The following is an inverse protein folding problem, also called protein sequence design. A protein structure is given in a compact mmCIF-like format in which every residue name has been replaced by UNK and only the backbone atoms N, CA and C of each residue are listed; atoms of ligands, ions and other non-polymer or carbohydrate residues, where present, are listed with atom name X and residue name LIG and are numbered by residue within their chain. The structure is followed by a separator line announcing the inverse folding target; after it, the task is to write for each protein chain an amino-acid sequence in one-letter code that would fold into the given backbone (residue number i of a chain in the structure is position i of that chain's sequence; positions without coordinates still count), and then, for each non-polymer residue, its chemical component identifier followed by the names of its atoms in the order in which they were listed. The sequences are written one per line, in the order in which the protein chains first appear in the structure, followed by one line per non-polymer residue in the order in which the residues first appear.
data_IF_637963748626
#
_entry.id   IF_637963748626
#
_cell.length_a   1.000
_cell.length_b   1.000
_cell.length_c   1.000
_cell.angle_alpha   90.00
_cell.angle_beta   90.00
_cell.angle_gamma   90.00
#
_symmetry.space_group_name_H-M   'P 1'
#
loop_
_entity.id
_entity.type
_entity.pdbx_description
1 polymer ?
#
# COMPACT_ATOMS: atom_id res chain seq x y z
N UNK A 1 1.14 22.26 14.69
CA UNK A 1 1.02 20.86 14.91
C UNK A 1 2.74 20.02 14.35
N UNK A 2 3.54 19.64 15.61
CA UNK A 2 4.32 18.82 15.44
C UNK A 2 3.97 17.37 15.02
N UNK A 3 4.39 17.26 13.59
CA UNK A 3 3.67 15.90 13.26
C UNK A 3 5.01 14.80 13.65
N UNK A 4 4.63 13.74 14.27
CA UNK A 4 5.19 12.72 14.33
C UNK A 4 5.99 11.26 13.01
N UNK A 5 6.36 10.83 13.82
CA UNK A 5 6.74 9.12 12.68
C UNK A 5 5.16 8.61 12.22
N UNK A 6 4.21 8.56 13.15
CA UNK A 6 3.30 7.81 12.27
C UNK A 6 1.99 8.86 11.80
N UNK A 7 2.44 10.19 11.70
CA UNK A 7 1.57 11.34 11.03
C UNK A 7 2.57 10.98 9.88
N UNK A 8 3.66 11.19 9.85
CA UNK A 8 4.18 10.99 8.57
C UNK A 8 3.92 9.56 7.94
N UNK A 9 3.66 8.78 8.31
CA UNK A 9 3.48 7.21 8.15
C UNK A 9 2.27 7.22 7.50
N UNK A 10 1.17 7.78 7.98
CA UNK A 10 -0.32 8.29 7.61
C UNK A 10 -0.15 8.85 6.06
N UNK A 11 0.64 10.22 6.03
CA UNK A 11 0.63 10.73 4.94
C UNK A 11 0.96 10.21 3.63
N UNK A 12 2.05 9.32 3.94
CA UNK A 12 2.78 8.78 3.07
C UNK A 12 2.21 7.94 2.20
N UNK A 13 1.35 6.92 2.99
CA UNK A 13 0.44 5.90 2.96
C UNK A 13 -0.65 6.80 2.04
N UNK A 14 -1.25 7.70 2.26
CA UNK A 14 -2.44 8.10 1.96
C UNK A 14 -2.08 8.95 0.55
N UNK A 15 -1.00 9.34 0.29
CA UNK A 15 -0.43 9.86 -0.98
C UNK A 15 -0.11 8.81 -2.03
N UNK A 16 0.44 8.16 -1.51
CA UNK A 16 0.85 6.69 -2.39
C UNK A 16 -0.81 6.57 -2.96
N UNK A 17 -1.49 5.96 -1.92
CA UNK A 17 -3.07 5.72 -2.34
C UNK A 17 -3.88 7.02 -3.57
N UNK A 18 -3.37 7.95 -3.00
CA UNK A 18 -4.24 9.07 -4.25
C UNK A 18 -3.40 9.16 -5.20
N UNK A 19 -2.17 9.40 -5.34
CA UNK A 19 -1.35 9.12 -6.75
C UNK A 19 -1.70 8.10 -7.84
N UNK A 20 -1.55 7.05 -7.30
CA UNK A 20 -1.39 5.83 -7.91
C UNK A 20 -2.90 5.91 -8.15
N UNK A 21 -3.78 6.01 -7.38
CA UNK A 21 -5.46 6.40 -8.42
C UNK A 21 -5.31 7.24 -9.22
N UNK A 22 -5.29 8.82 -9.31
CA UNK A 22 -5.24 9.28 -10.29
C UNK A 22 -3.86 8.94 -11.23
N UNK A 23 -3.06 8.16 -11.12
CA UNK A 23 -2.28 7.85 -12.80
C UNK A 23 -3.16 6.91 -13.64
N UNK A 24 -3.68 5.71 -12.57
CA UNK A 24 -5.01 4.86 -12.65
C UNK A 24 -6.02 5.70 -13.85
N UNK A 25 -6.32 6.27 -13.07
CA UNK A 25 -7.29 6.95 -13.95
C UNK A 25 -6.83 8.01 -15.54
N UNK A 26 -5.84 8.66 -14.75
CA UNK A 26 -5.75 9.67 -16.40
C UNK A 26 -4.65 8.74 -17.41
N UNK A 27 -4.12 7.49 -16.82
CA UNK A 27 -3.42 6.71 -17.97
C UNK A 27 -4.57 5.47 -18.34
N UNK A 28 -5.65 5.06 -17.84
CA UNK A 28 -6.65 4.01 -18.54
C UNK A 28 -5.97 2.96 -18.77
N UNK A 29 -5.91 2.20 -19.70
CA UNK A 29 -5.68 1.14 -20.48
C UNK A 29 -3.52 1.48 -20.46
N UNK A 30 -3.39 2.57 -20.58
CA UNK A 30 -1.87 3.09 -20.67
C UNK A 30 -1.10 2.51 -19.24
N UNK A 31 -2.14 2.62 -18.15
CA UNK A 31 -1.97 1.79 -16.90
C UNK A 31 -1.85 0.70 -16.85
N UNK A 32 -2.93 -0.06 -17.33
CA UNK A 32 -2.89 -1.58 -16.96
C UNK A 32 -1.43 -2.77 -17.35
N UNK A 33 -1.85 -1.86 -19.27
CA UNK A 33 0.16 -2.56 -19.68
C UNK A 33 1.30 -2.07 -18.76
N UNK A 34 1.16 -1.17 -18.19
CA UNK A 34 2.75 -0.99 -17.89
C UNK A 34 2.84 -1.56 -16.45
N UNK A 35 1.23 -2.21 -15.68
CA UNK A 35 1.57 -2.99 -14.62
C UNK A 35 1.52 -4.10 -14.82
N UNK A 36 1.10 -4.74 -16.18
CA UNK A 36 0.98 -6.31 -16.63
C UNK A 36 2.55 -6.39 -17.18
N UNK A 37 2.90 -5.76 -17.92
CA UNK A 37 4.36 -5.89 -18.29
C UNK A 37 5.66 -5.53 -17.81
N UNK A 38 5.26 -4.27 -17.15
CA UNK A 38 6.57 -3.83 -16.46
C UNK A 38 6.74 -3.98 -14.53
N UNK A 39 5.88 -3.92 -13.68
CA UNK A 39 5.55 -3.85 -12.40
C UNK A 39 5.48 -5.34 -12.01
N UNK A 40 4.11 -6.11 -12.70
CA UNK A 40 3.66 -7.84 -12.47
C UNK A 40 4.50 -8.52 -14.04
N UNK A 41 5.30 -7.81 -14.66
CA UNK A 41 5.62 -8.94 -15.48
C UNK A 41 5.82 -10.61 -15.17
N UNK A 42 5.58 -11.08 -16.11
CA UNK A 42 5.78 -12.84 -16.39
C UNK A 42 6.63 -13.33 -15.83
N UNK A 43 7.65 -12.70 -15.82
CA UNK A 43 8.44 -13.54 -14.64
C UNK A 43 9.04 -12.40 -14.03
N UNK A 44 9.38 -13.22 -12.45
CA UNK A 44 8.73 -12.31 -11.16
C UNK A 44 10.40 -11.27 -11.44
N UNK A 45 9.69 -9.78 -11.18
CA UNK A 45 11.28 -9.27 -11.41
C UNK A 45 11.56 -8.67 -10.05
N UNK A 46 12.53 -8.68 -9.90
CA UNK A 46 13.66 -8.44 -8.78
C UNK A 46 13.29 -7.45 -7.76
N UNK A 47 12.78 -6.15 -8.40
CA UNK A 47 12.21 -5.12 -7.58
C UNK A 47 10.78 -5.41 -6.92
N UNK A 48 10.49 -6.54 -6.65
CA UNK A 48 9.28 -7.16 -5.94
C UNK A 48 10.31 -7.29 -4.39
N UNK A 49 11.27 -8.58 -4.63
CA UNK A 49 12.31 -8.80 -3.45
C UNK A 49 12.50 -7.38 -2.98
N UNK A 50 12.90 -6.05 -3.54
CA UNK A 50 13.42 -5.03 -2.80
C UNK A 50 12.19 -4.21 -2.22
N UNK A 51 11.02 -4.28 -2.62
CA UNK A 51 9.82 -4.03 -2.32
C UNK A 51 9.33 -4.98 -1.09
N UNK A 52 9.72 -6.26 -0.63
CA UNK A 52 9.40 -7.34 -0.02
C UNK A 52 10.32 -7.08 1.45
N UNK A 53 11.64 -6.96 0.98
CA UNK A 53 12.67 -6.25 2.23
C UNK A 53 12.28 -4.89 3.15
N UNK A 54 11.81 -3.79 1.63
CA UNK A 54 11.40 -2.62 2.51
C UNK A 54 10.29 -2.16 3.31
N UNK A 55 9.54 -3.29 2.86
CA UNK A 55 8.12 -3.66 3.32
C UNK A 55 8.27 -4.09 5.26
N UNK A 56 8.84 -5.40 4.83
CA UNK A 56 9.40 -5.67 5.99
C UNK A 56 9.89 -4.97 7.31
N UNK A 57 11.11 -4.29 6.44
CA UNK A 57 11.84 -2.99 7.84
C UNK A 57 11.01 -2.36 8.23
N UNK A 58 10.21 -1.56 7.21
CA UNK A 58 9.01 -0.64 7.73
C UNK A 58 8.04 -1.08 8.79
N UNK A 59 7.51 -2.43 8.79
CA UNK A 59 6.92 -2.96 9.49
C UNK A 59 7.68 -3.16 10.48
N UNK A 60 8.73 -3.48 10.73
CA UNK A 60 9.54 -4.05 11.69
C UNK A 60 9.79 -2.65 13.16
N UNK A 61 10.51 -1.39 11.88
CA UNK A 61 10.63 -0.41 12.41
C UNK A 61 9.90 0.49 13.11
N UNK A 62 8.24 0.25 12.77
CA UNK A 62 7.04 0.61 12.89
C UNK A 62 6.90 0.06 14.20
N UNK A 63 6.66 -1.38 14.31
CA UNK A 63 6.96 -2.05 15.79
C UNK A 63 7.53 -1.27 16.86
N UNK A 64 9.19 -1.26 16.74
CA UNK A 64 10.37 -0.85 17.48
C UNK A 64 9.25 0.65 17.84
N UNK A 65 8.78 1.67 17.07
CA UNK A 65 8.74 2.89 16.77
C UNK A 65 7.62 2.93 17.99
N UNK A 66 6.30 1.86 18.23
CA UNK A 66 5.35 1.98 19.09
C UNK A 66 6.09 1.73 20.30
N UNK A 67 7.45 1.21 20.77
CA UNK A 67 7.77 0.44 22.06
C UNK A 67 8.70 1.68 22.47
N UNK A 68 9.41 2.50 21.81
CA UNK A 68 10.25 3.79 21.84
C UNK A 68 9.23 4.91 21.83
N UNK A 69 8.53 5.48 21.11
CA UNK A 69 7.71 6.71 21.06
C UNK A 69 6.80 6.65 22.06
N UNK A 70 6.29 7.33 23.06
CA UNK A 70 4.95 7.58 23.63
C UNK A 70 4.18 8.36 23.07
N UNK A 71 3.77 7.90 21.65
CA UNK A 71 2.23 8.26 20.93
C UNK A 71 1.39 7.44 21.14
N UNK A 72 0.30 7.66 22.09
CA UNK A 72 -0.95 7.36 22.23
C UNK A 72 -1.34 6.84 20.70
N UNK A 73 -1.89 5.48 20.70
CA UNK A 73 -2.71 5.11 19.71
C UNK A 73 -1.60 4.33 18.87
N UNK A 74 -0.30 4.35 19.05
CA UNK A 74 0.81 4.21 17.96
C UNK A 74 0.36 2.90 17.74
N UNK A 75 0.30 1.96 18.10
CA UNK A 75 -0.43 0.47 17.90
C UNK A 75 -1.33 0.39 16.69
N UNK A 76 -1.93 1.21 16.65
CA UNK A 76 -3.13 1.16 15.63
C UNK A 76 -2.33 0.75 14.23
N UNK A 77 -1.28 2.09 14.07
CA UNK A 77 -0.59 2.14 12.68
C UNK A 77 -0.08 0.87 12.63
N UNK A 78 0.73 0.17 13.72
CA UNK A 78 1.47 -1.12 13.50
C UNK A 78 0.86 -2.13 13.19
N UNK A 79 -0.39 -2.67 13.90
CA UNK A 79 -1.58 -3.27 12.98
C UNK A 79 -1.82 -3.19 11.61
N UNK A 80 -2.20 -2.00 11.29
CA UNK A 80 -2.73 -1.60 9.83
C UNK A 80 -1.48 -2.07 8.87
N UNK A 81 -0.14 -1.60 9.24
CA UNK A 81 0.96 -1.73 8.44
C UNK A 81 1.52 -3.23 8.31
N UNK A 82 1.38 -3.67 9.58
CA UNK A 82 1.27 -5.21 9.51
C UNK A 82 0.62 -6.04 8.61
N UNK A 83 -0.74 -5.89 8.60
CA UNK A 83 -1.82 -6.18 8.06
C UNK A 83 -1.36 -6.46 6.37
N UNK A 84 -1.15 -5.41 6.20
CA UNK A 84 -0.51 -5.04 4.34
C UNK A 84 0.83 -6.48 4.29
N UNK A 85 1.45 -6.80 5.78
CA UNK A 85 2.69 -8.31 4.99
C UNK A 85 1.39 -9.34 4.44
N UNK A 86 0.03 -9.59 4.27
CA UNK A 86 -0.75 -10.28 3.97
C UNK A 86 -0.46 -10.40 2.06
N UNK A 87 -0.78 -9.06 1.64
CA UNK A 87 -0.40 -8.62 0.83
C UNK A 87 0.80 -9.02 0.06
N UNK A 88 1.65 -8.75 0.81
CA UNK A 88 3.03 -8.99 0.55
C UNK A 88 3.82 -10.08 0.24
N UNK A 89 3.21 -10.70 1.51
CA UNK A 89 3.69 -12.76 1.57
C UNK A 89 2.94 -13.06 0.29
N UNK A 90 1.64 -12.74 -0.22
CA UNK A 90 0.98 -13.00 -1.51
C UNK A 90 1.63 -12.27 -2.83
N UNK A 91 2.41 -11.57 -2.80
CA UNK A 91 3.35 -11.07 -4.09
C UNK A 91 4.56 -11.77 -3.73
N UNK A 92 5.33 -11.95 -2.83
CA UNK A 92 6.79 -12.75 -2.44
C UNK A 92 6.79 -14.13 -2.91
N UNK A 93 5.74 -14.69 -2.27
CA UNK A 93 5.86 -15.96 -2.09
C UNK A 93 4.44 -16.97 -3.35
N UNK A 94 3.61 -16.30 -3.71
CA UNK A 94 2.75 -16.67 -4.58
C UNK A 94 2.49 -15.47 -5.63
N UNK A 95 3.30 -15.46 -6.42
CA UNK A 95 3.48 -14.17 -7.22
C UNK A 95 2.97 -14.62 -8.66
N UNK A 96 2.28 -15.72 -9.28
CA UNK A 96 1.68 -16.84 -10.13
C UNK A 96 0.02 -16.24 -9.76
N UNK A 97 -0.38 -16.63 -8.88
CA UNK A 97 -1.68 -16.65 -8.21
C UNK A 97 -1.93 -14.80 -7.77
N UNK A 98 -1.01 -13.49 -7.31
CA UNK A 98 -0.95 -12.56 -7.15
C UNK A 98 -1.25 -11.68 -8.56
N UNK A 99 -0.37 -12.23 -9.78
CA UNK A 99 -0.40 -11.41 -11.27
C UNK A 99 -1.51 -11.81 -11.82
N UNK A 100 -2.13 -13.19 -11.25
CA UNK A 100 -3.45 -13.33 -11.79
C UNK A 100 -4.82 -12.69 -11.17
N UNK A 101 -4.52 -12.74 -10.12
CA UNK A 101 -5.39 -11.38 -9.76
C UNK A 101 -5.31 -9.83 -9.79
N UNK A 102 -4.31 -9.59 -9.92
CA UNK A 102 -4.18 -7.98 -10.63
C UNK A 102 -4.67 -8.31 -12.12
N UNK A 103 -4.36 -8.75 -12.95
CA UNK A 103 -4.46 -9.33 -14.19
C UNK A 103 -6.35 -8.91 -13.94
N UNK A 104 -7.02 -9.80 -13.47
CA UNK A 104 -8.63 -10.10 -13.25
C UNK A 104 -9.00 -9.30 -12.82
N UNK A 105 -8.41 -7.83 -11.78
CA UNK A 105 -8.31 -6.90 -11.53
C UNK A 105 -8.90 -5.65 -12.12
N UNK A 106 -7.56 -5.55 -12.59
CA UNK A 106 -7.45 -4.14 -13.93
C UNK A 106 -8.50 -4.41 -15.03
N UNK A 107 -8.61 -6.31 -15.60
CA UNK A 107 -9.69 -6.43 -16.81
C UNK A 107 -11.23 -6.31 -16.32
N UNK A 108 -11.85 -6.20 -15.04
CA UNK A 108 -12.71 -5.95 -14.39
C UNK A 108 -13.41 -4.80 -13.70
N UNK A 109 -14.27 -3.99 -14.65
CA UNK A 109 -14.49 -2.35 -14.38
C UNK A 109 -15.25 -2.72 -12.74
N UNK A 110 -16.32 -3.44 -12.42
CA UNK A 110 -16.58 -3.44 -11.06
C UNK A 110 -15.39 -3.66 -10.02
N UNK A 111 -14.64 -4.32 -10.26
CA UNK A 111 -13.51 -4.86 -9.28
C UNK A 111 -12.34 -3.54 -9.19
N UNK A 112 -11.97 -2.85 -10.45
CA UNK A 112 -11.89 -1.51 -10.34
C UNK A 112 -12.18 -0.57 -9.58
N UNK A 113 -13.67 -0.29 -9.93
CA UNK A 113 -14.30 0.86 -9.31
C UNK A 113 -14.50 0.61 -7.78
N UNK A 114 -14.57 -1.18 -7.32
CA UNK A 114 -14.09 -1.55 -5.78
C UNK A 114 -12.82 -1.47 -5.25
N UNK A 115 -11.98 -1.59 -5.71
CA UNK A 115 -10.76 -1.18 -5.41
C UNK A 115 -10.38 0.38 -5.39
N UNK A 116 -10.94 1.12 -6.73
CA UNK A 116 -10.80 2.63 -6.64
C UNK A 116 -11.53 3.09 -5.42
N UNK A 117 -12.69 2.83 -5.20
CA UNK A 117 -13.74 3.79 -4.07
C UNK A 117 -12.35 3.01 -2.48
N UNK A 118 -12.23 2.05 -2.68
CA UNK A 118 -11.68 1.38 -1.12
C UNK A 118 -10.21 1.75 -0.79
N UNK A 119 -9.73 2.16 -1.41
CA UNK A 119 -8.20 2.88 -1.18
C UNK A 119 -8.42 4.24 -0.88
N UNK A 120 -9.55 4.81 -2.16
CA UNK A 120 -9.99 6.40 -1.69
C UNK A 120 -10.16 6.75 -0.10
N UNK A 121 -11.22 5.68 0.57
CA UNK A 121 -11.53 5.70 1.58
C UNK A 121 -10.90 5.47 3.11
N UNK A 122 -9.68 4.50 2.62
CA UNK A 122 -8.30 4.09 3.32
C UNK A 122 -7.34 5.84 3.27
N UNK A 123 -7.33 6.11 2.03
CA UNK A 123 -6.27 7.26 2.40
C UNK A 123 -7.34 8.49 3.16
N UNK A 124 -8.33 8.60 3.11
CA UNK A 124 -8.72 9.65 3.71
C UNK A 124 -9.30 9.53 5.46
N UNK A 125 -9.11 8.36 5.37
CA UNK A 125 -8.87 7.62 7.13
C UNK A 125 -7.17 7.79 7.72
N UNK A 126 -6.81 7.83 6.91
CA UNK A 126 -5.11 8.00 6.56
C UNK A 126 -4.88 9.33 6.86
N UNK A 127 -5.50 9.97 6.21
CA UNK A 127 -5.21 11.69 6.29
C UNK A 127 -5.96 11.94 7.75
N UNK A 128 -7.34 11.42 8.18
CA UNK A 128 -7.98 12.08 9.27
C UNK A 128 -6.97 11.22 10.57
N UNK A 129 -6.55 10.10 10.24
CA UNK A 129 -5.47 9.68 11.86
C UNK A 129 -3.87 10.67 11.98
N UNK A 130 -3.89 10.55 10.78
CA UNK A 130 -2.72 11.80 10.82
C UNK A 130 -2.52 13.29 11.28
N UNK A 131 -3.63 13.77 11.31
CA UNK A 131 -4.10 15.26 11.56
C UNK A 131 -4.67 15.24 12.90
N UNK A 132 -5.54 14.57 13.51
CA UNK A 132 -6.31 13.96 14.53
C UNK A 132 -6.19 12.75 15.76
N UNK A 133 -4.97 12.68 15.35
CA UNK A 133 -4.49 11.22 16.40
C UNK A 133 -3.41 11.42 16.38
N UNK A 134 -2.20 11.49 15.50
CA UNK A 134 -0.82 11.66 15.47
C UNK A 134 -0.45 12.37 15.25
#
# INVERSE_FOLDING_TARGET
MEFNYFSYLCFIWAAVGIITRVLMVTMGDRWNKWEMEKAYASQKPVWIYVIGVVGLFVIAWTWYQVFNLNVQYSWIMAVIVSLTTIKLSALLFKYDQFRQFASETLNNPKKMKKLNISVLTISIIFIALGVFVY
#
